data_IF_750811277195
#
_entry.id   IF_750811277195
#
_cell.length_a   1.000
_cell.length_b   1.000
_cell.length_c   1.000
_cell.angle_alpha   90.00
_cell.angle_beta   90.00
_cell.angle_gamma   90.00
#
_symmetry.space_group_name_H-M   'P 1'
#
loop_
_entity.id
_entity.type
_entity.pdbx_description
1 polymer ?
#
# COMPACT_ATOMS: atom_id res chain seq x y z
N UNK A 1 22.19 -39.98 -5.00
CA UNK A 1 23.45 -39.34 -4.96
C UNK A 1 23.70 -38.11 -5.31
N UNK A 2 23.38 -37.04 -5.35
CA UNK A 2 23.54 -35.68 -6.33
C UNK A 2 25.21 -35.95 -6.80
N UNK A 3 25.44 -35.78 -7.84
CA UNK A 3 26.59 -35.46 -8.26
C UNK A 3 27.39 -34.19 -7.96
N UNK A 4 28.80 -33.54 -7.35
CA UNK A 4 29.53 -32.69 -7.18
C UNK A 4 29.12 -31.80 -8.02
N UNK A 5 29.00 -32.10 -9.69
CA UNK A 5 28.91 -31.13 -10.58
C UNK A 5 27.63 -30.68 -10.45
N UNK A 6 26.58 -30.85 -10.45
CA UNK A 6 24.73 -30.73 -10.24
C UNK A 6 25.09 -29.70 -9.54
N UNK A 7 25.64 -29.76 -8.20
CA UNK A 7 25.33 -28.98 -6.67
C UNK A 7 26.34 -27.57 -6.98
N UNK A 8 27.60 -27.83 -7.67
CA UNK A 8 28.26 -26.34 -9.00
C UNK A 8 27.17 -25.87 -9.22
N UNK A 9 26.63 -26.43 -10.41
CA UNK A 9 25.83 -25.81 -11.07
C UNK A 9 24.34 -24.99 -10.29
N UNK A 10 23.83 -25.77 -9.42
CA UNK A 10 22.88 -25.22 -9.07
C UNK A 10 23.43 -23.87 -7.72
N UNK A 11 24.41 -23.78 -7.54
CA UNK A 11 24.72 -22.84 -6.75
C UNK A 11 25.13 -21.74 -7.69
N UNK A 12 25.81 -21.94 -8.53
CA UNK A 12 26.42 -20.52 -9.71
C UNK A 12 25.16 -20.19 -10.22
N UNK A 13 23.97 -20.97 -10.72
CA UNK A 13 22.51 -20.66 -11.16
C UNK A 13 21.80 -19.86 -10.11
N UNK A 14 21.87 -20.31 -8.64
CA UNK A 14 21.37 -19.37 -8.12
C UNK A 14 21.83 -18.25 -7.43
N UNK A 15 22.84 -17.91 -7.46
CA UNK A 15 23.96 -17.14 -7.59
C UNK A 15 23.10 -16.16 -8.51
N UNK A 16 23.53 -16.24 -9.79
CA UNK A 16 23.10 -15.46 -10.93
C UNK A 16 21.70 -14.90 -10.53
N UNK A 17 20.62 -16.38 -10.35
CA UNK A 17 19.48 -15.78 -10.53
C UNK A 17 18.89 -14.60 -9.57
N UNK A 18 19.64 -14.63 -8.05
CA UNK A 18 19.78 -13.68 -7.09
C UNK A 18 20.16 -12.21 -7.80
N UNK A 19 21.47 -12.49 -8.11
CA UNK A 19 21.63 -11.45 -9.16
C UNK A 19 20.40 -10.47 -10.36
N UNK A 20 19.65 -11.33 -10.89
CA UNK A 20 18.68 -10.64 -11.69
C UNK A 20 17.09 -10.58 -11.00
N UNK A 21 16.94 -10.89 -9.52
CA UNK A 21 16.51 -10.46 -8.94
C UNK A 21 16.48 -9.08 -8.45
N UNK A 22 17.84 -8.95 -7.94
CA UNK A 22 18.22 -7.80 -7.18
C UNK A 22 18.04 -6.47 -8.29
N UNK A 23 18.54 -6.66 -9.70
CA UNK A 23 18.31 -6.05 -10.93
C UNK A 23 17.02 -5.71 -10.98
N UNK A 24 16.07 -6.45 -11.32
CA UNK A 24 14.87 -6.61 -11.68
C UNK A 24 13.79 -5.42 -10.16
N UNK A 25 13.89 -6.05 -8.78
CA UNK A 25 13.87 -5.17 -7.89
C UNK A 25 14.24 -3.68 -8.14
N UNK A 26 15.55 -3.27 -8.52
CA UNK A 26 16.05 -1.55 -8.74
C UNK A 26 15.35 -1.39 -9.89
N UNK A 27 15.22 -2.29 -11.06
CA UNK A 27 13.98 -1.79 -12.11
C UNK A 27 12.57 -1.14 -11.84
N UNK A 28 12.59 -2.04 -10.90
CA UNK A 28 10.96 -1.56 -10.39
C UNK A 28 10.86 -0.32 -9.14
N UNK A 29 11.95 0.05 -9.02
CA UNK A 29 11.97 1.30 -8.12
C UNK A 29 10.94 2.44 -8.67
N UNK A 30 10.69 3.16 -7.08
CA UNK A 30 10.29 4.79 -7.70
C UNK A 30 11.17 5.75 -8.04
N UNK A 31 11.54 5.43 -9.56
CA UNK A 31 12.04 6.46 -10.32
C UNK A 31 11.17 7.87 -10.56
N UNK A 32 12.45 8.87 -10.18
CA UNK A 32 11.69 9.98 -10.30
C UNK A 32 11.88 10.53 -11.96
N UNK A 33 12.34 9.60 -13.18
CA UNK A 33 12.83 10.04 -14.11
C UNK A 33 11.71 8.99 -15.04
N UNK A 34 11.06 9.61 -16.15
CA UNK A 34 10.49 9.35 -17.33
C UNK A 34 11.47 8.44 -18.17
N UNK A 35 11.24 7.13 -17.87
CA UNK A 35 11.94 6.19 -18.47
C UNK A 35 11.28 5.35 -20.04
N UNK A 36 12.00 5.77 -20.91
CA UNK A 36 11.97 5.34 -22.48
C UNK A 36 11.05 4.47 -22.14
N UNK A 37 9.87 4.70 -23.18
CA UNK A 37 8.61 3.98 -23.84
C UNK A 37 9.68 2.60 -24.90
N UNK A 38 9.51 1.52 -24.40
CA UNK A 38 9.73 0.38 -25.12
C UNK A 38 8.39 0.26 -26.10
N UNK A 39 8.59 0.76 -27.25
CA UNK A 39 7.57 0.62 -28.48
C UNK A 39 7.20 -0.67 -28.88
N UNK A 40 6.41 -1.14 -28.19
CA UNK A 40 6.07 -2.58 -28.81
C UNK A 40 4.65 -2.12 -29.78
N UNK A 41 4.51 -2.58 -30.65
CA UNK A 41 3.67 -2.25 -31.79
C UNK A 41 2.43 -2.85 -31.47
N UNK A 42 1.08 -2.61 -31.93
CA UNK A 42 -0.22 -3.16 -32.09
C UNK A 42 -0.37 -4.47 -32.51
N UNK A 43 -0.73 -5.29 -31.76
CA UNK A 43 -1.41 -6.72 -31.89
C UNK A 43 -1.26 -7.70 -30.60
N UNK A 44 -2.37 -7.53 -30.01
CA UNK A 44 -2.55 -8.64 -28.62
C UNK A 44 -1.20 -8.41 -27.82
N UNK A 45 -1.33 -7.47 -26.82
CA UNK A 45 -0.85 -7.29 -26.03
C UNK A 45 -1.80 -7.83 -24.74
N UNK A 46 -1.66 -9.08 -24.27
CA UNK A 46 -2.45 -9.64 -22.84
C UNK A 46 -2.89 -8.07 -22.03
N UNK A 47 -3.54 -8.16 -21.34
CA UNK A 47 -4.19 -7.22 -20.31
C UNK A 47 -3.08 -7.09 -18.82
N UNK A 48 -2.05 -6.32 -18.87
CA UNK A 48 -1.00 -6.23 -18.21
C UNK A 48 -1.75 -7.23 -16.62
N UNK A 49 -2.70 -6.63 -16.17
CA UNK A 49 -3.02 -7.79 -14.70
C UNK A 49 -3.50 -9.03 -15.24
N UNK A 50 -3.94 -9.38 -16.53
CA UNK A 50 -4.05 -11.08 -16.53
C UNK A 50 -2.80 -11.40 -16.43
N UNK A 51 -1.80 -11.26 -17.22
CA UNK A 51 -0.26 -11.60 -17.29
C UNK A 51 0.55 -11.47 -16.17
N UNK A 52 -0.17 -10.81 -15.10
CA UNK A 52 0.80 -10.79 -13.68
C UNK A 52 -0.55 -11.50 -12.74
N UNK A 53 -1.82 -11.96 -12.84
CA UNK A 53 -2.53 -13.00 -12.93
C UNK A 53 -1.70 -14.44 -12.97
N UNK A 54 -1.38 -14.78 -14.32
CA UNK A 54 -0.85 -15.99 -14.67
C UNK A 54 0.39 -16.26 -14.37
N UNK A 55 1.28 -15.08 -14.04
CA UNK A 55 2.73 -15.17 -13.58
C UNK A 55 2.68 -15.53 -12.39
N UNK A 56 1.77 -14.74 -11.40
CA UNK A 56 1.69 -15.43 -9.92
C UNK A 56 1.56 -16.41 -9.92
N UNK A 57 0.30 -17.07 -10.45
CA UNK A 57 -0.31 -18.18 -9.78
C UNK A 57 0.71 -19.50 -10.40
N UNK A 58 1.46 -19.40 -11.45
CA UNK A 58 2.67 -19.63 -11.73
C UNK A 58 4.28 -20.05 -11.06
N UNK A 59 4.18 -18.62 -10.68
CA UNK A 59 5.28 -18.61 -9.74
C UNK A 59 4.35 -19.45 -8.03
N UNK A 60 3.40 -19.11 -7.84
CA UNK A 60 2.96 -19.73 -6.58
C UNK A 60 3.34 -21.71 -6.60
N UNK A 61 2.62 -22.23 -7.95
CA UNK A 61 3.07 -23.39 -8.22
C UNK A 61 4.33 -23.94 -8.06
N UNK A 62 5.47 -23.25 -8.51
CA UNK A 62 6.62 -23.60 -8.45
C UNK A 62 7.32 -23.62 -7.00
N UNK A 63 7.15 -22.09 -6.61
CA UNK A 63 6.88 -22.00 -4.91
C UNK A 63 7.09 -23.84 -4.24
N UNK A 64 5.69 -24.01 -4.58
CA UNK A 64 5.29 -25.17 -3.29
C UNK A 64 6.18 -26.45 -4.29
N UNK A 65 6.22 -26.21 -5.43
CA UNK A 65 6.88 -27.22 -5.58
C UNK A 65 8.44 -27.06 -5.30
N UNK A 66 9.16 -26.40 -5.71
CA UNK A 66 10.18 -26.22 -4.92
C UNK A 66 10.84 -26.37 -3.26
N UNK A 67 9.27 -25.89 -2.49
CA UNK A 67 9.75 -26.24 -1.58
C UNK A 67 9.69 -27.77 -0.92
N UNK A 68 8.70 -28.98 -1.36
CA UNK A 68 8.25 -30.11 -1.05
C UNK A 68 9.88 -30.50 -1.85
N UNK A 69 10.68 -30.03 -3.11
CA UNK A 69 11.72 -30.63 -3.22
C UNK A 69 13.22 -30.55 -2.59
N UNK A 70 13.26 -29.30 -1.96
CA UNK A 70 13.74 -28.91 -0.55
C UNK A 70 13.77 -29.78 0.84
N UNK A 71 12.20 -29.70 0.79
CA UNK A 71 12.00 -30.81 2.26
C UNK A 71 12.25 -32.17 2.52
N UNK A 72 12.84 -32.48 1.29
CA UNK A 72 12.14 -34.13 0.91
C UNK A 72 13.60 -34.64 0.33
N UNK A 73 14.18 -35.78 1.43
CA UNK A 73 15.72 -36.10 1.02
C UNK A 73 15.45 -37.27 -0.12
N UNK A 74 16.35 -37.85 -0.98
CA UNK A 74 17.26 -36.65 -1.77
C UNK A 74 17.12 -35.41 -2.39
N UNK A 75 18.13 -34.51 -1.77
CA UNK A 75 18.28 -33.42 -2.41
C UNK A 75 18.73 -33.57 -3.96
N UNK A 76 17.60 -33.20 -5.07
CA UNK A 76 17.42 -34.01 -6.38
C UNK A 76 18.30 -31.90 -7.32
N UNK A 77 19.37 -31.81 -7.75
CA UNK A 77 19.52 -30.61 -8.07
C UNK A 77 19.40 -30.34 -9.21
N UNK A 78 19.36 -31.13 -10.05
CA UNK A 78 18.58 -31.15 -11.40
C UNK A 78 17.35 -30.42 -11.55
N UNK A 79 16.52 -31.25 -10.69
CA UNK A 79 14.81 -30.64 -10.75
C UNK A 79 15.23 -29.65 -10.51
N UNK A 80 15.82 -28.67 -9.07
CA UNK A 80 15.88 -27.41 -8.51
C UNK A 80 16.34 -26.60 -9.69
N UNK A 81 17.16 -27.38 -10.20
CA UNK A 81 18.23 -26.39 -11.54
C UNK A 81 16.92 -26.08 -12.46
N UNK A 82 16.14 -26.87 -12.90
CA UNK A 82 15.23 -27.02 -13.99
C UNK A 82 14.00 -25.98 -13.45
N UNK A 83 13.58 -25.92 -12.47
CA UNK A 83 12.64 -25.10 -11.28
C UNK A 83 12.92 -23.53 -11.55
N UNK A 84 14.12 -23.67 -11.16
CA UNK A 84 14.76 -21.96 -11.30
C UNK A 84 14.62 -21.47 -12.40
N UNK A 85 15.00 -22.59 -13.74
CA UNK A 85 15.18 -21.77 -15.02
C UNK A 85 13.65 -21.43 -14.78
N UNK A 86 13.09 -22.37 -14.95
CA UNK A 86 11.48 -22.04 -15.74
C UNK A 86 10.90 -20.50 -15.06
N UNK A 87 11.11 -20.46 -13.90
CA UNK A 87 10.89 -19.54 -13.23
C UNK A 87 11.59 -18.06 -13.56
N UNK A 88 13.03 -18.26 -13.87
CA UNK A 88 13.58 -16.98 -14.13
C UNK A 88 13.73 -16.89 -15.94
N UNK A 89 13.32 -17.40 -16.56
CA UNK A 89 13.27 -17.21 -18.02
C UNK A 89 11.86 -16.87 -18.25
N UNK A 90 10.76 -17.11 -17.88
CA UNK A 90 9.52 -16.77 -18.13
C UNK A 90 8.75 -16.12 -17.20
N UNK A 91 8.35 -16.39 -16.11
CA UNK A 91 7.73 -16.02 -14.65
C UNK A 91 8.12 -14.41 -14.39
N UNK A 92 9.39 -14.38 -14.18
CA UNK A 92 10.38 -13.20 -13.32
C UNK A 92 10.16 -12.33 -14.39
N UNK A 93 10.08 -12.71 -16.19
CA UNK A 93 10.29 -11.60 -16.84
C UNK A 93 9.23 -10.97 -17.05
N UNK A 94 7.79 -12.09 -17.36
CA UNK A 94 6.76 -12.12 -17.52
C UNK A 94 6.09 -10.60 -16.73
N UNK A 95 6.48 -11.10 -15.40
CA UNK A 95 5.80 -10.43 -14.36
C UNK A 95 6.49 -8.97 -14.46
N UNK A 96 7.74 -8.44 -14.51
CA UNK A 96 8.46 -7.95 -14.47
C UNK A 96 8.15 -6.87 -16.08
N UNK A 97 7.97 -7.15 -16.78
CA UNK A 97 7.47 -6.39 -18.14
C UNK A 97 6.12 -5.81 -17.73
N UNK A 98 5.27 -6.88 -17.72
CA UNK A 98 3.57 -6.63 -17.38
C UNK A 98 3.63 -5.20 -16.25
N UNK A 99 4.52 -5.39 -14.94
CA UNK A 99 4.74 -4.49 -14.02
C UNK A 99 5.33 -2.80 -14.33
N UNK A 100 6.03 -2.99 -15.08
CA UNK A 100 6.84 -2.24 -16.35
C UNK A 100 5.66 -1.12 -17.29
N UNK A 101 4.93 -1.96 -17.65
CA UNK A 101 4.03 -1.68 -18.80
C UNK A 101 3.70 -0.24 -18.18
N UNK A 102 3.72 0.87 -19.43
CA UNK A 102 3.34 2.23 -19.46
C UNK A 102 2.46 2.47 -20.85
N UNK A 103 1.29 2.32 -20.43
CA UNK A 103 0.65 3.39 -22.23
C UNK A 103 1.20 4.11 -22.66
N UNK A 104 1.09 3.80 -24.18
CA UNK A 104 1.58 5.24 -25.33
C UNK A 104 0.88 6.76 -25.20
N UNK A 105 1.21 7.49 -25.14
CA UNK A 105 0.33 8.73 -25.14
C UNK A 105 -0.66 8.78 -26.18
N UNK A 106 -1.98 9.12 -25.87
CA UNK A 106 -3.21 9.03 -26.65
C UNK A 106 -3.87 7.44 -26.43
N UNK A 107 -3.39 6.36 -26.17
CA UNK A 107 -3.79 4.64 -25.58
C UNK A 107 -4.82 5.41 -23.92
N UNK A 108 -6.21 4.72 -24.38
CA UNK A 108 -6.97 4.47 -23.00
C UNK A 108 -6.41 3.76 -22.63
N UNK A 109 -6.00 3.84 -21.01
CA UNK A 109 -5.81 3.12 -20.16
C UNK A 109 -6.78 3.10 -18.69
N UNK A 110 -7.20 1.71 -18.64
CA UNK A 110 -8.22 1.30 -17.42
C UNK A 110 -7.93 0.95 -15.90
N UNK A 111 -5.99 0.99 -16.15
CA UNK A 111 -5.26 0.60 -15.01
C UNK A 111 -5.15 1.86 -14.17
N UNK A 112 -4.60 3.17 -14.88
CA UNK A 112 -4.46 3.70 -14.26
C UNK A 112 -2.75 3.61 -13.23
N UNK A 113 -2.34 5.05 -13.56
CA UNK A 113 -0.88 5.37 -12.46
C UNK A 113 -0.91 5.32 -11.00
N UNK A 114 -2.52 4.98 -10.37
CA UNK A 114 -2.35 4.72 -8.86
C UNK A 114 -1.77 2.79 -9.12
N UNK A 115 -2.73 2.64 -9.50
CA UNK A 115 -2.62 0.53 -9.77
C UNK A 115 -1.28 0.31 -10.12
N UNK A 116 -0.60 0.80 -11.28
CA UNK A 116 0.30 0.99 -11.73
C UNK A 116 1.53 1.02 -10.69
N UNK A 117 1.63 1.65 -9.67
CA UNK A 117 2.68 2.00 -8.93
C UNK A 117 2.43 0.71 -7.73
N UNK A 118 1.10 0.87 -7.77
CA UNK A 118 0.97 -0.51 -6.44
C UNK A 118 1.52 -1.40 -6.80
N UNK A 119 1.14 -2.01 -8.58
CA UNK A 119 1.65 -3.67 -9.15
C UNK A 119 3.11 -3.30 -9.14
N UNK A 120 3.60 -2.39 -9.64
CA UNK A 120 5.13 -1.98 -9.19
C UNK A 120 5.67 -2.65 -7.65
N UNK A 121 5.17 -2.01 -6.70
CA UNK A 121 5.50 -2.07 -5.53
C UNK A 121 5.15 -3.51 -5.02
N UNK A 122 4.22 -4.43 -5.55
CA UNK A 122 3.49 -5.54 -4.98
C UNK A 122 4.45 -6.62 -5.67
N UNK A 123 4.71 -6.89 -6.75
CA UNK A 123 5.68 -7.56 -7.51
C UNK A 123 7.27 -7.50 -7.33
N UNK A 124 7.50 -5.92 -6.92
CA UNK A 124 8.88 -5.88 -6.50
C UNK A 124 8.84 -6.94 -4.60
N UNK A 125 7.63 -6.57 -4.07
CA UNK A 125 7.57 -7.38 -2.68
C UNK A 125 7.94 -9.11 -3.06
N UNK A 126 6.94 -9.59 -4.16
CA UNK A 126 6.99 -10.57 -4.53
C UNK A 126 8.18 -11.17 -5.02
N UNK A 127 9.13 -10.76 -5.73
CA UNK A 127 10.47 -10.72 -6.07
C UNK A 127 11.42 -10.93 -5.03
N UNK A 128 11.13 -10.05 -4.28
CA UNK A 128 12.11 -10.13 -2.40
C UNK A 128 12.33 -11.45 -2.21
N UNK A 129 10.58 -11.66 -1.80
CA UNK A 129 10.24 -12.95 -0.71
C UNK A 129 10.64 -14.13 -1.62
N UNK A 130 10.73 -14.19 -2.64
CA UNK A 130 11.30 -15.31 -4.06
C UNK A 130 12.71 -15.35 -3.12
N UNK A 131 13.25 -13.88 -3.43
CA UNK A 131 14.71 -14.24 -3.23
C UNK A 131 15.20 -14.30 -1.76
N UNK A 132 13.97 -14.60 -0.88
CA UNK A 132 14.48 -15.15 0.11
C UNK A 132 14.55 -16.65 0.40
N UNK A 133 14.00 -17.31 -0.65
CA UNK A 133 13.61 -18.82 -0.44
C UNK A 133 14.94 -19.07 -1.34
N UNK A 134 15.71 -18.33 -2.71
CA UNK A 134 16.81 -18.71 -3.31
C UNK A 134 17.78 -18.76 -2.01
N UNK A 135 18.09 -17.79 -1.07
CA UNK A 135 19.01 -17.34 0.19
C UNK A 135 18.91 -18.53 0.55
N UNK A 136 17.84 -19.73 1.60
CA UNK A 136 17.53 -20.27 1.64
C UNK A 136 17.86 -21.65 0.82
N UNK A 137 17.83 -21.74 0.06
CA UNK A 137 18.14 -22.59 -1.10
C UNK A 137 19.75 -22.83 -1.16
N UNK A 138 20.88 -22.11 -1.59
CA UNK A 138 21.77 -21.41 -1.80
C UNK A 138 22.93 -21.86 -0.39
N UNK A 139 22.28 -21.89 0.94
CA UNK A 139 22.75 -22.18 1.85
C UNK A 139 23.08 -23.79 2.40
N UNK A 140 21.27 -24.07 1.75
CA UNK A 140 21.48 -25.70 1.98
C UNK A 140 22.34 -26.33 1.05
N UNK A 141 22.91 -25.69 -0.15
CA UNK A 141 23.50 -26.38 -1.23
C UNK A 141 24.48 -26.22 -0.90
N UNK A 142 25.41 -25.10 -0.17
CA UNK A 142 26.47 -24.76 -0.22
C UNK A 142 27.32 -25.39 1.12
N UNK A 143 26.07 -26.00 2.00
CA UNK A 143 26.35 -26.88 3.03
C UNK A 143 26.57 -28.30 2.50
N UNK A 144 25.57 -28.40 1.51
CA UNK A 144 25.81 -30.00 0.95
C UNK A 144 27.23 -30.29 0.61
N UNK A 145 27.40 -29.34 -0.74
CA UNK A 145 28.82 -29.02 -1.28
C UNK A 145 30.11 -29.21 -0.78
N UNK A 146 30.54 -28.36 0.18
CA UNK A 146 31.82 -28.51 1.46
C UNK A 146 31.45 -29.83 2.31
N UNK A 147 30.01 -30.57 2.38
CA UNK A 147 29.98 -31.46 3.64
C UNK A 147 30.90 -32.65 2.16
N UNK A 148 30.35 -32.74 0.65
CA UNK A 148 30.77 -33.25 -0.13
C UNK A 148 32.49 -34.19 -0.21
N UNK A 149 32.79 -32.87 -0.42
CA UNK A 149 34.28 -32.43 -0.37
C UNK A 149 35.04 -32.56 0.47
N UNK A 150 34.56 -33.13 1.82
CA UNK A 150 35.75 -33.10 3.41
C UNK A 150 35.27 -34.82 3.46
N UNK A 151 34.70 -35.35 3.05
CA UNK A 151 34.13 -37.09 3.48
C UNK A 151 33.41 -37.85 2.38
N UNK A 152 34.27 -38.71 1.80
CA UNK A 152 33.76 -39.38 0.76
C UNK A 152 32.92 -40.49 0.75
N UNK A 153 32.27 -40.54 1.72
CA UNK A 153 30.84 -41.29 2.15
C UNK A 153 29.80 -40.56 3.35
N UNK A 154 30.01 -38.87 3.39
CA UNK A 154 29.03 -38.71 3.98
C UNK A 154 27.27 -39.26 3.36
N UNK A 155 26.32 -39.76 3.88
CA UNK A 155 25.36 -39.94 4.30
C UNK A 155 24.11 -38.97 3.87
N UNK A 156 24.19 -38.35 3.12
CA UNK A 156 22.74 -37.16 2.92
C UNK A 156 21.86 -36.88 3.81
N UNK A 157 22.25 -36.68 5.19
CA UNK A 157 21.11 -36.42 6.44
C UNK A 157 19.49 -35.66 6.28
N UNK A 158 19.61 -35.30 4.68
CA UNK A 158 18.98 -34.47 4.40
C UNK A 158 18.41 -33.18 5.46
N UNK A 159 17.55 -32.16 5.56
CA UNK A 159 17.47 -31.15 5.80
C UNK A 159 17.39 -31.53 7.20
N UNK A 160 18.04 -30.23 8.47
CA UNK A 160 17.69 -30.21 9.28
C UNK A 160 16.05 -29.78 9.72
N UNK A 161 15.53 -30.45 10.70
CA UNK A 161 14.29 -30.04 11.33
C UNK A 161 13.87 -28.19 11.55
N UNK A 162 15.13 -27.36 11.32
CA UNK A 162 15.19 -25.88 11.36
C UNK A 162 14.90 -25.29 10.03
N UNK A 163 15.60 -26.19 9.28
CA UNK A 163 16.08 -25.65 7.99
C UNK A 163 14.53 -25.83 6.92
N UNK A 164 14.17 -27.40 7.57
CA UNK A 164 12.39 -27.36 7.10
C UNK A 164 11.68 -26.44 7.54
N UNK A 165 11.83 -25.96 8.92
CA UNK A 165 10.99 -24.71 9.25
C UNK A 165 11.22 -23.58 8.92
N UNK A 166 12.28 -23.14 7.95
CA UNK A 166 12.55 -22.13 7.89
C UNK A 166 12.20 -22.03 6.38
N UNK A 167 12.53 -23.25 5.23
CA UNK A 167 11.92 -23.08 3.78
C UNK A 167 10.19 -23.21 3.99
N UNK A 168 9.61 -23.71 5.23
CA UNK A 168 8.13 -23.46 4.99
C UNK A 168 7.08 -22.55 5.33
N UNK A 169 8.21 -21.81 5.93
CA UNK A 169 8.22 -20.11 6.56
C UNK A 169 8.02 -19.26 5.37
N UNK A 170 9.68 -19.20 4.63
CA UNK A 170 9.30 -18.49 3.80
C UNK A 170 8.71 -19.25 2.64
N UNK A 171 8.23 -20.08 2.62
CA UNK A 171 6.94 -20.34 1.26
C UNK A 171 5.99 -19.72 2.08
N UNK A 172 5.96 -19.56 3.08
CA UNK A 172 4.23 -19.05 3.24
C UNK A 172 4.50 -17.57 2.85
N UNK A 173 5.55 -17.03 3.35
CA UNK A 173 5.85 -15.56 3.18
C UNK A 173 5.29 -15.45 1.64
N UNK A 174 5.84 -16.27 0.59
CA UNK A 174 5.54 -16.27 -1.05
C UNK A 174 4.53 -16.49 -0.81
N UNK A 175 3.62 -17.57 -0.87
CA UNK A 175 2.10 -17.72 -0.76
C UNK A 175 1.21 -16.12 -0.48
N UNK A 176 1.65 -15.52 0.62
CA UNK A 176 0.51 -14.43 1.51
C UNK A 176 0.90 -13.47 0.05
N UNK A 177 2.87 -13.03 -0.37
CA UNK A 177 2.54 -11.95 -1.09
C UNK A 177 1.85 -12.51 -2.50
N UNK A 178 1.96 -13.87 -3.27
CA UNK A 178 1.15 -14.01 -4.31
C UNK A 178 -0.52 -13.45 -4.35
N UNK A 179 -0.71 -14.33 -2.96
CA UNK A 179 -2.05 -14.20 -2.73
C UNK A 179 -2.60 -12.23 -2.83
N UNK A 180 -1.79 -11.93 -2.38
CA UNK A 180 -2.40 -10.39 -2.13
C UNK A 180 -2.25 -9.76 -3.77
N UNK A 181 -1.39 -10.14 -4.03
CA UNK A 181 -0.98 -9.82 -5.66
C UNK A 181 -2.30 -10.20 -6.83
N UNK A 182 -2.38 -11.70 -6.66
CA UNK A 182 -3.73 -11.73 -7.00
C UNK A 182 -5.13 -11.22 -7.17
N UNK A 183 -5.58 -10.86 -5.38
CA UNK A 183 -6.48 -10.35 -4.71
C UNK A 183 -6.33 -8.61 -6.10
N UNK A 184 -5.30 -7.74 -5.27
CA UNK A 184 -5.08 -6.74 -6.03
C UNK A 184 -5.58 -6.50 -7.43
N UNK A 185 -5.06 -7.83 -8.32
CA UNK A 185 -5.33 -7.93 -9.76
C UNK A 185 -7.00 -8.32 -10.00
N UNK A 186 -7.42 -9.01 -8.71
CA UNK A 186 -9.31 -9.37 -9.13
C UNK A 186 -9.90 -8.09 -8.67
N UNK A 187 -9.50 -7.24 -7.70
CA UNK A 187 -9.96 -6.29 -7.06
C UNK A 187 -10.03 -4.79 -7.91
N UNK A 188 -9.07 -5.25 -8.87
CA UNK A 188 -8.67 -3.93 -9.60
C UNK A 188 -8.76 -2.23 -9.46
N UNK A 189 -8.39 -1.56 -9.75
CA UNK A 189 -8.53 -0.13 -9.60
C UNK A 189 -9.44 0.32 -8.46
N UNK A 190 -10.57 -0.07 -8.89
CA UNK A 190 -11.51 0.44 -7.99
C UNK A 190 -11.60 -0.10 -6.44
N UNK A 191 -11.31 -1.75 -6.23
CA UNK A 191 -11.14 -2.45 -4.98
C UNK A 191 -10.02 -1.41 -4.42
N UNK A 192 -8.57 -0.99 -5.27
CA UNK A 192 -7.38 -0.43 -4.68
C UNK A 192 -7.80 0.89 -4.32
N UNK A 193 -8.65 1.85 -5.44
CA UNK A 193 -8.87 3.34 -4.44
C UNK A 193 -10.22 2.86 -3.20
N UNK A 194 -10.82 2.20 -3.12
CA UNK A 194 -11.33 1.84 -2.14
C UNK A 194 -10.90 1.90 -0.86
N UNK A 195 -9.68 0.67 -0.77
CA UNK A 195 -8.81 0.00 0.27
C UNK A 195 -8.42 1.18 0.82
N UNK A 196 -7.48 2.06 -0.02
CA UNK A 196 -6.85 3.24 0.29
C UNK A 196 -7.91 4.34 1.04
N UNK A 197 -8.78 4.45 -0.05
CA UNK A 197 -9.16 5.34 0.53
C UNK A 197 -10.19 5.03 2.44
N UNK A 198 -10.35 3.97 2.28
CA UNK A 198 -11.19 2.93 4.04
C UNK A 198 -9.58 3.38 5.07
N UNK A 199 -8.34 2.82 4.20
CA UNK A 199 -7.14 3.08 5.16
C UNK A 199 -6.83 5.11 5.49
N UNK A 200 -7.19 5.62 4.75
CA UNK A 200 -6.85 6.69 4.75
C UNK A 200 -8.34 7.59 5.64
N UNK A 201 -9.11 7.15 5.70
CA UNK A 201 -10.06 7.46 6.64
C UNK A 201 -10.33 6.95 8.12
N UNK A 202 -9.29 5.67 7.69
CA UNK A 202 -8.93 5.23 9.54
C UNK A 202 -7.78 5.97 10.46
N UNK A 203 -6.86 6.59 9.44
CA UNK A 203 -5.92 7.37 9.71
C UNK A 203 -6.53 8.60 10.01
N UNK A 204 -7.46 9.47 9.53
CA UNK A 204 -7.72 10.65 10.07
C UNK A 204 -8.35 10.59 11.26
N UNK A 205 -9.55 9.06 11.74
CA UNK A 205 -10.14 9.45 12.57
C UNK A 205 -9.12 8.87 13.91
N UNK A 206 -7.58 8.61 13.54
CA UNK A 206 -6.94 7.74 14.73
C UNK A 206 -6.57 9.89 15.09
N UNK A 207 -6.29 10.22 13.83
CA UNK A 207 -5.53 11.60 14.36
C UNK A 207 -6.82 12.45 14.96
N UNK A 208 -7.88 12.48 14.80
CA UNK A 208 -8.96 13.28 15.52
C UNK A 208 -8.90 13.09 16.40
N UNK A 209 -9.00 11.68 17.02
CA UNK A 209 -9.24 10.95 18.19
C UNK A 209 -8.04 11.60 19.30
N UNK A 210 -6.86 11.42 18.88
CA UNK A 210 -5.46 11.79 19.35
C UNK A 210 -5.55 13.44 19.78
N UNK A 211 -6.22 13.93 18.84
CA UNK A 211 -6.33 15.31 18.98
C UNK A 211 -8.07 16.02 20.15
N UNK A 212 -8.33 14.88 20.47
CA UNK A 212 -9.63 15.26 21.10
C UNK A 212 -9.24 14.91 22.24
N UNK A 213 -8.11 13.56 22.78
CA UNK A 213 -7.56 13.22 23.54
C UNK A 213 -6.30 14.81 24.32
N UNK A 214 -5.91 14.86 23.60
CA UNK A 214 -5.26 15.65 23.75
C UNK A 214 -5.59 17.27 24.41
N UNK A 215 -7.27 17.52 24.20
CA UNK A 215 -7.94 18.73 24.28
C UNK A 215 -8.47 18.67 25.62
N UNK A 216 -8.93 16.97 25.69
CA UNK A 216 -9.74 16.77 27.14
C UNK A 216 -8.56 16.23 28.46
N UNK A 217 -7.42 15.88 27.96
CA UNK A 217 -6.49 16.10 29.22
C UNK A 217 -6.35 17.47 29.72
N UNK A 218 -6.86 18.60 30.68
CA UNK A 218 -6.67 19.47 30.32
C UNK A 218 -7.83 19.59 31.68
N UNK A 219 -8.87 18.85 31.59
CA UNK A 219 -9.97 19.43 33.02
C UNK A 219 -10.07 18.47 34.04
N UNK A 220 -9.18 17.32 34.22
CA UNK A 220 -9.23 16.22 35.22
C UNK A 220 -8.03 16.64 36.49
N UNK A 221 -7.37 17.68 36.30
CA UNK A 221 -6.28 17.97 37.39
C UNK A 221 -6.87 18.50 38.48
N UNK A 222 -8.38 18.99 39.16
CA UNK A 222 -8.62 19.62 40.13
C UNK A 222 -9.35 19.07 40.71
N UNK A 223 -10.00 18.35 40.88
CA UNK A 223 -11.17 17.71 41.79
C UNK A 223 -11.18 16.29 42.92
N UNK A 224 -9.77 16.31 43.85
CA UNK A 224 -9.56 15.47 44.92
C UNK A 224 -9.15 15.81 45.70
N UNK A 225 -8.57 17.20 46.35
CA UNK A 225 -7.72 17.42 47.43
C UNK A 225 -8.61 18.67 48.90
N UNK A 226 -9.90 17.42 48.94
CA UNK A 226 -10.57 18.45 49.96
C UNK A 226 -10.19 17.40 51.31
N UNK A 227 -9.22 18.37 52.36
CA UNK A 227 -8.66 18.00 53.07
C UNK A 227 -7.66 17.09 54.37
N UNK A 228 -6.94 18.12 54.45
CA UNK A 228 -6.17 17.99 55.49
C UNK A 228 -5.08 19.08 55.44
N UNK A 229 -4.29 20.33 55.99
CA UNK A 229 -4.13 20.62 57.43
C UNK A 229 -2.81 20.64 57.68
N UNK A 230 -2.12 21.71 57.63
CA UNK A 230 -1.36 22.21 58.21
C UNK A 230 0.21 21.43 58.12
N UNK A 231 1.40 21.68 58.01
CA UNK A 231 3.09 21.63 58.15
C UNK A 231 3.49 21.33 56.99
N UNK A 232 4.86 22.30 56.75
CA UNK A 232 6.04 22.10 55.70
C UNK A 232 5.91 20.72 55.64
N UNK A 233 6.35 21.17 54.30
CA UNK A 233 7.44 19.78 53.28
C UNK A 233 7.73 20.89 51.88
N UNK A 234 8.89 21.47 52.20
CA UNK A 234 9.87 21.65 51.04
C UNK A 234 10.62 21.15 50.01
N UNK A 235 9.69 20.13 49.79
CA UNK A 235 9.61 18.99 47.94
C UNK A 235 8.86 19.61 46.96
N UNK A 236 9.74 20.89 46.14
CA UNK A 236 9.41 21.00 44.70
C UNK A 236 9.07 20.14 43.70
N UNK A 237 7.71 19.84 43.58
CA UNK A 237 7.78 18.70 42.57
C UNK A 237 8.65 19.08 40.86
N UNK A 238 9.61 18.27 41.02
CA UNK A 238 10.37 18.15 39.98
C UNK A 238 10.08 17.56 38.88
N UNK A 239 8.94 16.89 38.83
CA UNK A 239 8.36 15.82 37.89
C UNK A 239 7.63 16.72 36.83
N UNK A 240 7.33 18.11 37.20
CA UNK A 240 6.35 18.79 35.95
C UNK A 240 6.96 19.83 34.66
N UNK A 241 8.71 19.67 35.41
CA UNK A 241 9.66 20.37 34.60
C UNK A 241 9.62 19.71 33.04
N UNK A 242 9.18 18.25 33.11
CA UNK A 242 9.31 17.88 31.62
C UNK A 242 7.79 17.57 30.73
N UNK A 243 6.94 17.38 31.39
CA UNK A 243 5.59 16.95 31.05
C UNK A 243 4.51 18.54 30.75
N UNK A 244 4.92 19.64 31.00
CA UNK A 244 3.68 20.58 30.54
C UNK A 244 4.12 22.10 29.60
N UNK A 245 4.95 21.77 28.90
CA UNK A 245 5.11 22.44 28.36
C UNK A 245 3.99 23.43 26.90
N UNK A 246 3.68 22.21 26.17
CA UNK A 246 2.75 22.11 25.27
C UNK A 246 1.32 21.61 25.55
N UNK A 247 1.00 21.83 26.72
CA UNK A 247 -0.56 22.07 27.32
C UNK A 247 -1.36 23.14 26.82
N UNK A 248 -2.69 22.91 26.09
CA UNK A 248 -3.43 24.15 26.18
C UNK A 248 -4.05 24.37 27.76
N UNK A 249 -4.10 26.06 27.84
CA UNK A 249 -3.98 26.61 29.26
C UNK A 249 -5.25 26.64 29.42
N UNK A 250 -5.86 26.48 30.76
CA UNK A 250 -7.39 26.41 31.56
C UNK A 250 -7.96 27.85 30.72
N UNK A 251 -6.83 28.94 29.95
CA UNK A 251 -7.69 30.17 30.13
C UNK A 251 -7.91 30.23 28.53
N UNK A 252 -6.83 29.43 27.55
CA UNK A 252 -7.42 29.85 26.41
C UNK A 252 -8.48 29.14 25.58
N UNK A 253 -9.68 29.88 25.82
CA UNK A 253 -10.84 29.18 25.70
C UNK A 253 -11.25 29.68 24.00
N UNK A 254 -10.67 30.41 23.23
CA UNK A 254 -10.39 30.71 21.94
C UNK A 254 -9.73 29.49 21.12
N UNK A 255 -8.95 28.95 21.54
CA UNK A 255 -7.95 28.06 20.79
C UNK A 255 -8.69 26.48 21.39
N UNK A 256 -9.57 26.39 22.44
CA UNK A 256 -10.12 25.16 22.79
C UNK A 256 -11.49 25.68 22.11
N UNK A 257 -12.06 26.54 21.79
CA UNK A 257 -13.28 26.55 20.79
C UNK A 257 -13.32 26.04 19.38
N UNK A 258 -11.93 26.70 19.14
CA UNK A 258 -11.48 25.82 17.42
C UNK A 258 -11.26 24.76 17.45
N UNK A 259 -10.40 24.05 18.62
CA UNK A 259 -10.43 22.64 18.62
C UNK A 259 -11.55 22.19 18.63
N UNK A 260 -12.57 22.48 19.64
CA UNK A 260 -13.90 21.51 19.37
C UNK A 260 -14.56 21.65 18.04
N UNK A 261 -14.38 22.76 17.05
CA UNK A 261 -14.82 22.78 15.98
C UNK A 261 -14.03 22.19 14.80
N UNK A 262 -12.87 22.13 14.82
CA UNK A 262 -11.79 21.44 13.98
C UNK A 262 -12.20 19.65 14.09
N UNK A 263 -12.45 19.29 15.83
CA UNK A 263 -12.75 17.92 15.71
C UNK A 263 -14.23 17.31 14.80
N UNK A 264 -14.83 18.86 15.38
CA UNK A 264 -16.16 18.02 14.64
C UNK A 264 -16.56 18.20 13.26
N UNK A 265 -15.33 19.14 12.65
CA UNK A 265 -15.67 19.20 10.85
C UNK A 265 -14.69 18.30 10.43
N UNK A 266 -13.81 17.50 11.49
CA UNK A 266 -12.86 16.82 10.76
C UNK A 266 -13.46 15.03 10.94
N UNK A 267 -14.47 14.82 11.86
CA UNK A 267 -15.41 14.00 11.76
C UNK A 267 -16.54 13.91 10.85
N UNK A 268 -16.69 14.71 10.33
CA UNK A 268 -17.53 14.76 8.99
C UNK A 268 -17.09 14.82 7.69
N UNK A 269 -15.55 14.70 8.00
CA UNK A 269 -14.74 14.71 6.59
C UNK A 269 -14.92 13.07 6.74
N UNK A 270 -14.52 12.65 7.62
CA UNK A 270 -14.59 10.98 7.89
C UNK A 270 -15.78 10.32 7.71
N UNK A 271 -17.22 11.01 7.61
CA UNK A 271 -18.27 10.84 6.96
C UNK A 271 -17.89 10.68 5.36
N UNK A 272 -17.50 11.90 4.90
CA UNK A 272 -17.44 12.13 3.31
C UNK A 272 -16.72 10.72 2.58
N UNK A 273 -15.62 10.51 3.53
CA UNK A 273 -14.66 9.28 2.50
C UNK A 273 -15.65 8.09 2.84
N UNK A 274 -16.79 7.73 4.18
CA UNK A 274 -17.67 6.33 3.83
C UNK A 274 -18.42 6.86 2.77
N UNK A 275 -19.12 7.96 2.32
CA UNK A 275 -20.06 8.28 1.62
C UNK A 275 -19.50 8.41 -0.03
N UNK A 276 -18.29 8.54 0.00
CA UNK A 276 -17.42 8.43 -1.10
C UNK A 276 -17.23 6.50 -1.31
N UNK A 277 -16.86 6.20 -0.60
CA UNK A 277 -16.54 4.99 -1.13
C UNK A 277 -17.84 3.64 -1.08
N UNK A 278 -19.14 4.32 -0.38
CA UNK A 278 -20.30 3.66 -0.95
C UNK A 278 -20.96 3.27 -1.83
N UNK A 279 -20.68 4.80 -2.38
CA UNK A 279 -22.12 5.48 -3.04
C UNK A 279 -21.60 5.92 -4.43
N UNK A 280 -20.23 6.30 -4.12
CA UNK A 280 -19.03 6.51 -5.65
C UNK A 280 -18.10 5.55 -6.18
N UNK A 281 -17.46 5.53 -5.53
CA UNK A 281 -16.47 4.17 -5.87
C UNK A 281 -16.99 2.76 -6.04
N UNK A 282 -17.79 2.26 -5.45
CA UNK A 282 -18.61 1.41 -5.81
C UNK A 282 -19.46 1.22 -6.80
N UNK A 283 -20.22 2.46 -7.13
CA UNK A 283 -20.77 2.23 -8.59
C UNK A 283 -20.05 2.85 -9.50
N UNK A 284 -18.45 2.60 -9.79
CA UNK A 284 -17.65 3.07 -10.74
C UNK A 284 -17.95 1.80 -11.61
N UNK A 285 -18.15 2.25 -13.19
CA UNK A 285 -18.53 1.86 -14.25
C UNK A 285 -17.09 0.55 -14.78
N UNK A 286 -17.59 -0.60 -14.28
CA UNK A 286 -16.13 -1.40 -14.58
C UNK A 286 -15.94 -1.60 -16.16
N UNK A 287 -14.40 -1.67 -16.81
CA UNK A 287 -14.28 -1.82 -18.14
C UNK A 287 -14.96 -2.91 -18.85
N UNK A 288 -15.84 -2.64 -19.30
CA UNK A 288 -16.97 -3.74 -20.23
C UNK A 288 -16.06 -4.03 -21.47
N UNK A 289 -15.44 -5.39 -21.50
CA UNK A 289 -14.70 -5.78 -22.67
C UNK A 289 -15.68 -6.01 -24.03
N UNK A 290 -15.95 -5.37 -24.69
CA UNK A 290 -16.51 -5.21 -25.63
C UNK A 290 -17.78 -4.28 -25.83
N UNK A 291 -17.39 -3.02 -25.35
CA UNK A 291 -18.14 -2.04 -26.16
C UNK A 291 -17.04 -0.94 -26.65
N UNK A 292 -17.32 -1.49 -28.15
CA UNK A 292 -16.84 -0.26 -29.06
C UNK A 292 -18.01 0.73 -29.05
N UNK A 293 -17.22 1.42 -27.95
CA UNK A 293 -17.66 2.85 -27.82
C UNK A 293 -18.03 3.40 -29.48
N UNK A 294 -19.73 3.50 -29.92
CA UNK A 294 -19.88 4.14 -30.89
C UNK A 294 -18.93 5.73 -31.19
N UNK A 295 -18.19 5.65 -32.24
CA UNK A 295 -17.59 6.55 -32.87
C UNK A 295 -19.19 7.70 -33.28
N UNK A 296 -19.94 8.38 -32.39
CA UNK A 296 -20.71 9.61 -32.66
C UNK A 296 -19.94 10.68 -32.77
N UNK A 297 -19.30 11.36 -34.10
CA UNK A 297 -18.19 11.94 -34.36
C UNK A 297 -18.70 13.49 -33.13
N UNK A 298 -17.52 14.25 -33.36
CA UNK A 298 -17.40 15.09 -32.52
C UNK A 298 -17.69 16.26 -31.48
N UNK A 299 -17.65 15.89 -30.11
CA UNK A 299 -16.90 17.27 -29.48
C UNK A 299 -15.76 16.94 -29.13
N UNK A 300 -15.04 17.76 -29.18
CA UNK A 300 -13.66 17.91 -28.49
C UNK A 300 -14.18 18.22 -26.88
N UNK A 301 -14.84 17.85 -26.64
CA UNK A 301 -15.40 18.22 -25.08
C UNK A 301 -14.24 17.53 -23.91
N UNK A 302 -13.81 18.66 -23.08
CA UNK A 302 -12.82 18.32 -22.20
C UNK A 302 -13.76 17.05 -20.76
N UNK A 303 -14.08 15.88 -21.16
CA UNK A 303 -14.46 14.97 -20.34
C UNK A 303 -13.46 14.36 -19.72
N UNK A 304 -13.08 14.85 -18.49
CA UNK A 304 -11.71 14.04 -17.84
C UNK A 304 -11.90 12.22 -18.00
N UNK A 305 -11.68 11.34 -18.79
CA UNK A 305 -11.72 9.69 -18.28
C UNK A 305 -12.28 9.42 -17.08
N UNK A 306 -13.24 8.63 -16.75
CA UNK A 306 -13.20 8.40 -15.42
C UNK A 306 -12.14 7.95 -14.64
N UNK A 307 -11.21 7.37 -15.28
CA UNK A 307 -9.54 7.02 -14.35
C UNK A 307 -9.00 8.15 -14.12
N UNK A 308 -9.27 9.32 -14.68
CA UNK A 308 -8.28 10.66 -14.32
C UNK A 308 -8.91 11.03 -13.44
N UNK A 309 -10.58 11.12 -13.11
CA UNK A 309 -11.43 11.45 -12.12
C UNK A 309 -10.99 10.68 -10.53
N UNK A 310 -11.33 9.75 -11.11
CA UNK A 310 -10.63 8.42 -9.91
C UNK A 310 -9.35 8.91 -9.53
N UNK A 311 -8.35 9.30 -9.81
CA UNK A 311 -6.53 9.38 -9.71
C UNK A 311 -6.81 11.12 -8.85
N UNK A 312 -7.82 11.84 -9.85
CA UNK A 312 -7.71 13.46 -8.92
C UNK A 312 -8.27 12.70 -7.73
N UNK A 313 -9.56 12.25 -7.39
CA UNK A 313 -9.95 12.22 -6.51
C UNK A 313 -9.19 11.68 -5.16
N UNK A 314 -8.70 10.64 -5.50
CA UNK A 314 -7.67 9.79 -4.42
C UNK A 314 -6.59 10.39 -4.22
N UNK A 315 -5.90 11.90 -5.08
CA UNK A 315 -4.84 13.04 -4.56
C UNK A 315 -5.57 13.48 -3.51
N UNK A 316 -7.07 13.54 -3.86
CA UNK A 316 -7.25 15.06 -3.06
C UNK A 316 -7.66 14.58 -1.31
N UNK A 317 -8.16 13.08 -1.07
CA UNK A 317 -8.12 12.33 -0.30
C UNK A 317 -7.13 11.87 0.63
N UNK A 318 -5.70 11.47 -0.32
CA UNK A 318 -4.64 11.53 0.40
C UNK A 318 -3.98 12.91 1.32
N UNK A 319 -4.55 13.93 0.37
CA UNK A 319 -3.93 14.77 0.73
C UNK A 319 -4.45 15.30 2.40
N UNK A 320 -5.81 15.10 2.53
CA UNK A 320 -6.33 15.17 3.84
C UNK A 320 -5.80 14.85 5.08
N UNK A 321 -5.49 13.77 5.19
CA UNK A 321 -4.47 13.30 6.27
C UNK A 321 -3.50 13.91 6.77
N UNK A 322 -2.92 14.23 5.29
CA UNK A 322 -1.05 15.14 5.42
C UNK A 322 -1.66 16.38 6.23
N UNK A 323 -2.81 17.54 5.74
CA UNK A 323 -3.36 18.15 6.42
C UNK A 323 -3.65 18.54 7.92
N UNK A 324 -3.80 17.01 8.18
CA UNK A 324 -4.24 17.44 9.65
C UNK A 324 -3.13 16.63 10.45
N UNK A 325 -2.61 16.21 9.82
CA UNK A 325 -0.92 16.17 10.24
C UNK A 325 -0.66 17.37 10.51
N UNK A 326 -0.16 18.41 10.02
CA UNK A 326 0.33 19.84 9.88
C UNK A 326 -0.93 20.73 11.05
N UNK A 327 -1.89 20.45 11.40
CA UNK A 327 -3.14 21.19 11.41
C UNK A 327 -2.57 20.87 13.63
N UNK A 328 -2.75 19.36 13.16
CA UNK A 328 -2.37 18.69 14.73
C UNK A 328 -1.09 19.45 15.19
N UNK A 329 0.32 19.47 14.61
CA UNK A 329 1.36 20.62 14.62
C UNK A 329 1.06 21.75 14.69
N UNK A 330 0.03 22.48 14.50
CA UNK A 330 -0.36 24.13 14.90
C UNK A 330 -0.86 24.08 16.04
N UNK A 331 -2.05 22.97 16.19
CA UNK A 331 -2.42 23.13 17.72
C UNK A 331 -1.28 22.54 18.85
N UNK A 332 -0.13 21.64 18.64
CA UNK A 332 0.79 21.59 19.71
C UNK A 332 1.59 22.65 19.72
N UNK A 333 1.64 23.35 19.01
CA UNK A 333 2.16 24.65 18.87
C UNK A 333 1.50 25.85 19.43
N UNK A 334 0.25 25.50 19.86
CA UNK A 334 -0.28 26.65 20.23
C UNK A 334 -0.38 27.61 19.34
N UNK A 335 -0.37 27.67 18.05
CA UNK A 335 -0.36 28.95 16.95
C UNK A 335 -2.05 28.26 16.53
N UNK A 336 -3.00 29.49 17.16
CA UNK A 336 -4.43 29.72 16.71
C UNK A 336 -4.44 29.81 15.50
N UNK A 337 -3.33 30.77 14.52
CA UNK A 337 -3.92 31.45 13.51
C UNK A 337 -3.60 30.26 12.38
N UNK A 338 -2.11 29.94 12.65
CA UNK A 338 -2.13 28.50 12.13
C UNK A 338 -3.07 27.40 11.76
N UNK A 339 -3.58 27.29 12.88
CA UNK A 339 -4.45 26.06 13.20
C UNK A 339 -5.87 26.57 12.38
N UNK A 340 -5.98 27.56 12.25
CA UNK A 340 -7.21 28.12 11.58
C UNK A 340 -7.19 27.96 10.33
N UNK A 341 -6.07 28.47 9.41
CA UNK A 341 -5.87 28.47 8.46
C UNK A 341 -5.68 26.76 7.40
N UNK A 342 -5.11 26.25 8.71
CA UNK A 342 -4.75 24.57 8.18
C UNK A 342 -6.36 23.96 8.45
N UNK A 343 -7.16 24.47 8.79
CA UNK A 343 -8.41 23.73 9.57
C UNK A 343 -9.25 23.99 7.94
N UNK A 344 -9.09 25.16 7.48
CA UNK A 344 -10.00 25.67 6.18
C UNK A 344 -9.13 25.26 4.72
N UNK A 345 -7.90 25.06 5.01
CA UNK A 345 -7.64 24.31 3.72
C UNK A 345 -7.97 22.73 3.96
N UNK A 346 -7.76 21.93 4.98
CA UNK A 346 -8.31 20.69 4.67
C UNK A 346 -9.74 20.99 4.54
N UNK A 347 -10.88 21.91 4.84
CA UNK A 347 -12.08 21.82 4.52
C UNK A 347 -12.12 21.99 3.04
N UNK A 348 -11.22 23.13 2.58
CA UNK A 348 -11.57 23.39 1.39
C UNK A 348 -11.04 21.87 0.13
N UNK A 349 -10.32 20.89 0.94
CA UNK A 349 -10.13 19.87 -0.05
C UNK A 349 -11.13 18.72 0.44
N UNK A 350 -11.67 18.50 1.41
CA UNK A 350 -12.87 17.71 1.09
C UNK A 350 -14.41 18.18 0.42
N UNK A 351 -14.17 19.54 0.51
CA UNK A 351 -14.67 20.18 -0.75
C UNK A 351 -14.83 19.92 -2.13
N UNK A 352 -13.23 20.40 -2.27
CA UNK A 352 -13.06 19.45 -3.68
C UNK A 352 -13.05 18.35 -4.15
N UNK A 353 -12.67 16.69 -3.13
CA UNK A 353 -13.35 16.09 -3.13
C UNK A 353 -14.47 15.72 -3.99
N UNK A 354 -15.74 16.13 -2.80
CA UNK A 354 -16.86 15.52 -3.20
C UNK A 354 -17.35 16.73 -4.46
N UNK A 355 -16.86 17.74 -4.62
CA UNK A 355 -17.47 18.65 -6.36
C UNK A 355 -17.22 17.71 -7.39
N UNK A 356 -15.87 17.38 -6.93
CA UNK A 356 -15.19 16.25 -8.14
C UNK A 356 -16.20 15.00 -8.82
N UNK A 357 -16.91 14.68 -7.43
CA UNK A 357 -17.43 13.37 -7.53
C UNK A 357 -19.29 13.70 -7.24
N UNK A 358 -19.23 15.00 -7.41
CA UNK A 358 -20.28 15.34 -7.16
C UNK A 358 -21.83 14.46 -7.78
N UNK A 359 -21.67 14.48 -9.59
CA UNK A 359 -22.19 13.52 -10.12
C UNK A 359 -21.91 12.62 -10.44
N UNK A 360 -22.74 11.69 -10.81
CA UNK A 360 -22.49 10.19 -11.27
C UNK A 360 -21.52 9.66 -12.33
N UNK A 361 -20.94 9.04 -12.25
CA UNK A 361 -19.80 8.37 -13.34
C UNK A 361 -20.12 8.83 -15.08
N UNK A 362 -21.32 8.50 -14.91
CA UNK A 362 -22.22 9.15 -16.26
C UNK A 362 -22.72 10.70 -16.49
N UNK A 363 -21.77 11.26 -15.59
CA UNK A 363 -22.88 13.05 -15.38
C UNK A 363 -24.36 13.12 -15.21
N UNK A 364 -25.00 12.08 -14.63
CA UNK A 364 -26.32 11.96 -14.01
C UNK A 364 -26.49 12.40 -12.86
N UNK A 365 -27.32 13.26 -11.99
CA UNK A 365 -27.39 13.50 -10.76
C UNK A 365 -28.28 12.29 -10.45
N UNK A 366 -27.83 11.94 -8.71
CA UNK A 366 -28.63 10.99 -8.07
C UNK A 366 -28.88 11.40 -6.78
N UNK A 367 -28.87 9.76 -5.90
CA UNK A 367 -29.14 10.35 -4.37
C UNK A 367 -27.87 10.70 -3.89
N UNK A 368 -26.65 10.78 -4.46
CA UNK A 368 -25.46 10.99 -3.46
C UNK A 368 -25.46 12.73 -4.13
N UNK A 369 -25.50 13.11 -5.14
CA UNK A 369 -25.87 14.33 -5.26
C UNK A 369 -26.47 15.44 -4.61
N UNK A 370 -28.18 14.96 -3.95
CA UNK A 370 -28.52 15.64 -3.37
C UNK A 370 -27.93 15.28 -1.81
N UNK A 371 -27.21 14.20 -1.59
CA UNK A 371 -26.49 14.04 -0.11
C UNK A 371 -25.38 14.90 -0.36
N UNK A 372 -24.66 14.92 -1.24
CA UNK A 372 -23.39 15.93 -1.17
C UNK A 372 -23.59 17.34 -1.06
N UNK A 373 -25.10 18.08 -1.68
CA UNK A 373 -25.25 19.23 -1.51
C UNK A 373 -25.69 19.43 0.17
N UNK A 374 -26.22 18.70 0.63
CA UNK A 374 -26.92 19.03 2.16
C UNK A 374 -25.37 18.80 3.23
N UNK A 375 -24.54 17.79 2.76
CA UNK A 375 -23.21 17.35 3.26
C UNK A 375 -22.12 18.88 3.43
N UNK A 376 -22.74 19.56 2.04
CA UNK A 376 -22.11 20.63 2.36
C UNK A 376 -22.44 21.70 3.06
N UNK A 377 -23.71 21.89 2.86
CA UNK A 377 -24.39 23.12 3.86
C UNK A 377 -24.30 22.53 5.43
N UNK A 378 -24.23 21.53 5.43
CA UNK A 378 -23.96 21.16 7.19
C UNK A 378 -22.70 21.27 7.57
N UNK A 379 -21.67 21.30 6.52
CA UNK A 379 -20.28 21.47 6.90
C UNK A 379 -19.55 22.38 6.82
N UNK A 380 -20.59 23.46 6.35
CA UNK A 380 -20.62 25.43 6.33
C UNK A 380 -20.96 25.58 7.90
N UNK A 381 -22.04 25.07 7.96
CA UNK A 381 -22.33 25.69 9.35
C UNK A 381 -21.76 24.97 10.43
N UNK A 382 -21.42 23.72 10.74
CA UNK A 382 -20.71 23.24 11.44
C UNK A 382 -19.95 24.03 12.08
#
# INVERSE_FOLDING_TARGET
MAKPKDLRALIDLTKTTQTLLTHYQSSLAPSNSNSVATKITENELPNPLDVIKATTTLLKSHTTTLSLLLITPPLTPSAIIAKIGDVSSGVLSGMVAAASYTPQAGQRDDVGNTMRVELRAQVRRLLGTWGDVLGLLLAMAERRHGTQNNAAKAKDNGPTESEKQEVLSATGVVWEACDALLKLCADGVVGLVVKKAEELRAVLLDAVEELKEWGEDIEDDEDNAEGSGDEDDEFGDEDDIFGASNKLGKDDKELKELLDTSVKKLKMVGMLYQAITKRRLKTYPAPTAGTKASTTNGDAGTDASPSRKLEDLLALLKAIPETVDDLASAFYDLDADEARQTLEKCCGEAKSAVELVRQSWTGSDDEFTTWSGKWVSAFDAA
#
